data_IF_094385525455
#
_entry.id   IF_094385525455
#
_cell.length_a   1.000
_cell.length_b   1.000
_cell.length_c   1.000
_cell.angle_alpha   90.00
_cell.angle_beta   90.00
_cell.angle_gamma   90.00
#
_symmetry.space_group_name_H-M   'P 1'
#
loop_
_entity.id
_entity.type
_entity.pdbx_description
1 polymer ?
#
# COMPACT_ATOMS: atom_id res chain seq x y z
N UNK A 1 -3.70 -3.33 10.57
CA UNK A 1 -5.06 -2.63 9.73
C UNK A 1 -5.18 -0.99 10.57
N UNK A 2 -5.41 -0.81 11.82
CA UNK A 2 -5.97 0.57 12.36
C UNK A 2 -4.44 0.86 12.50
N UNK A 3 -3.55 1.19 12.77
CA UNK A 3 -2.20 1.24 12.82
C UNK A 3 -1.83 2.28 11.51
N UNK A 4 -2.35 2.19 10.34
CA UNK A 4 -2.43 2.96 9.21
C UNK A 4 -3.66 3.61 8.68
N UNK A 5 -4.71 3.39 9.45
CA UNK A 5 -5.72 4.09 8.72
C UNK A 5 -5.98 5.45 9.30
N UNK A 6 -5.03 6.33 10.07
CA UNK A 6 -4.98 7.46 10.59
C UNK A 6 -3.55 8.27 9.23
N UNK A 7 -2.66 7.38 8.94
CA UNK A 7 -2.02 7.78 7.99
C UNK A 7 -2.02 7.86 6.27
N UNK A 8 -3.25 7.10 6.15
CA UNK A 8 -3.91 6.51 4.87
C UNK A 8 -4.77 7.99 4.65
N UNK A 9 -5.88 8.13 5.66
CA UNK A 9 -6.32 8.93 5.84
C UNK A 9 -6.56 10.15 5.39
N UNK A 10 -5.34 11.11 6.28
CA UNK A 10 -4.74 12.28 6.33
C UNK A 10 -4.38 12.43 4.20
N UNK A 11 -3.65 11.22 4.25
CA UNK A 11 -2.97 11.34 2.49
C UNK A 11 -3.80 11.50 1.62
N UNK A 12 -5.08 11.00 1.68
CA UNK A 12 -6.64 10.67 0.90
C UNK A 12 -7.18 11.96 1.12
N UNK A 13 -7.18 12.76 2.22
CA UNK A 13 -7.69 13.95 2.33
C UNK A 13 -6.82 15.44 1.56
N UNK A 14 -5.87 14.81 1.83
CA UNK A 14 -5.07 16.12 0.65
C UNK A 14 -4.85 15.67 -0.63
N UNK A 15 -5.21 14.35 -1.09
CA UNK A 15 -5.06 14.29 -2.50
C UNK A 15 -6.44 14.72 -2.75
N UNK A 16 -8.04 14.23 -1.89
CA UNK A 16 -9.31 14.69 -2.25
C UNK A 16 -9.14 16.38 -2.43
N UNK A 17 -8.77 16.83 -1.48
CA UNK A 17 -8.26 18.32 -1.08
C UNK A 17 -7.76 19.06 -2.33
N UNK A 18 -6.74 18.76 -3.18
CA UNK A 18 -6.44 19.10 -4.39
C UNK A 18 -7.77 19.06 -5.38
N UNK A 19 -8.47 18.55 -5.72
CA UNK A 19 -9.61 18.73 -6.46
C UNK A 19 -10.15 20.36 -6.40
N UNK A 20 -10.24 20.52 -7.72
CA UNK A 20 -10.24 21.83 -7.79
C UNK A 20 -12.40 21.73 -7.85
N UNK A 21 -12.59 22.95 -7.08
CA UNK A 21 -14.15 22.90 -6.62
C UNK A 21 -15.18 23.10 -8.12
N UNK A 22 -14.30 23.86 -9.19
CA UNK A 22 -15.28 24.19 -10.11
C UNK A 22 -15.47 22.56 -10.87
N UNK A 23 -14.80 21.53 -10.53
CA UNK A 23 -15.61 19.89 -11.21
C UNK A 23 -17.08 19.69 -10.54
N UNK A 24 -16.96 19.91 -9.47
CA UNK A 24 -18.21 19.77 -8.43
C UNK A 24 -19.33 20.53 -9.01
N UNK A 25 -18.48 22.15 -8.72
CA UNK A 25 -19.78 23.02 -9.36
C UNK A 25 -20.21 22.63 -10.71
N UNK A 26 -19.59 22.30 -11.51
CA UNK A 26 -20.18 21.84 -13.15
C UNK A 26 -21.26 21.03 -13.20
N UNK A 27 -20.85 19.62 -12.29
CA UNK A 27 -21.67 18.70 -11.97
C UNK A 27 -22.80 18.66 -11.64
N UNK A 28 -23.08 20.00 -10.78
CA UNK A 28 -24.30 20.27 -10.23
C UNK A 28 -25.01 20.91 -11.29
N UNK A 29 -24.42 21.72 -11.88
CA UNK A 29 -25.06 22.34 -12.85
C UNK A 29 -25.92 21.68 -14.36
N UNK A 30 -24.97 20.51 -14.34
CA UNK A 30 -25.27 19.51 -15.22
C UNK A 30 -26.20 18.24 -14.66
N UNK A 31 -26.86 18.71 -13.42
CA UNK A 31 -27.43 17.53 -12.60
C UNK A 31 -27.13 16.54 -12.54
N UNK A 32 -25.86 15.91 -12.15
CA UNK A 32 -25.42 14.85 -11.77
C UNK A 32 -25.64 14.69 -10.32
N UNK A 33 -26.02 13.11 -9.98
CA UNK A 33 -26.37 12.85 -8.97
C UNK A 33 -24.99 12.49 -8.22
N UNK A 34 -25.09 12.10 -6.53
CA UNK A 34 -23.92 11.68 -5.70
C UNK A 34 -23.05 11.03 -6.52
N UNK A 35 -23.50 9.29 -6.59
CA UNK A 35 -23.16 8.48 -7.39
C UNK A 35 -22.44 8.90 -8.50
N UNK A 36 -23.22 9.78 -9.59
CA UNK A 36 -22.36 9.81 -10.80
C UNK A 36 -20.58 10.96 -10.36
N UNK A 37 -21.01 11.62 -9.63
CA UNK A 37 -20.02 12.30 -8.85
C UNK A 37 -18.82 12.03 -8.76
N UNK A 38 -19.08 10.79 -7.71
CA UNK A 38 -18.08 10.16 -7.17
C UNK A 38 -17.43 9.22 -8.26
N UNK A 39 -18.26 8.46 -8.87
CA UNK A 39 -17.33 7.65 -10.08
C UNK A 39 -16.81 8.34 -11.20
N UNK A 40 -17.24 9.41 -11.85
CA UNK A 40 -16.59 9.91 -12.93
C UNK A 40 -15.70 11.46 -12.04
N UNK A 41 -16.03 11.98 -10.90
CA UNK A 41 -15.20 12.68 -10.87
C UNK A 41 -14.27 12.33 -9.89
N UNK A 42 -14.75 12.21 -8.71
CA UNK A 42 -13.80 12.36 -7.46
C UNK A 42 -12.85 10.60 -7.37
N UNK A 43 -13.22 9.69 -8.12
CA UNK A 43 -12.57 8.44 -7.83
C UNK A 43 -11.52 8.44 -9.22
N UNK A 44 -11.91 8.91 -10.22
CA UNK A 44 -10.48 9.23 -10.98
C UNK A 44 -9.15 10.30 -11.05
N UNK A 45 -10.02 11.41 -10.41
CA UNK A 45 -8.91 12.37 -10.03
C UNK A 45 -8.47 12.41 -8.77
N UNK A 46 -8.76 11.46 -7.72
CA UNK A 46 -7.89 11.00 -6.51
C UNK A 46 -7.44 9.79 -6.91
N UNK A 47 -7.58 9.02 -7.97
CA UNK A 47 -6.59 8.11 -8.44
C UNK A 47 -5.24 7.84 -8.09
N UNK A 48 -4.39 9.13 -8.66
CA UNK A 48 -2.94 9.21 -7.99
C UNK A 48 -2.64 8.60 -6.70
N UNK A 49 -3.08 9.41 -5.95
CA UNK A 49 -2.97 9.29 -4.42
C UNK A 49 -3.40 8.14 -4.17
N UNK A 50 -4.54 7.20 -4.51
CA UNK A 50 -4.92 5.68 -4.03
C UNK A 50 -4.55 5.01 -4.69
N UNK A 51 -3.11 5.20 -5.72
CA UNK A 51 -2.58 4.00 -6.74
C UNK A 51 -1.07 4.41 -5.41
N UNK A 52 -0.73 6.01 -5.23
CA UNK A 52 0.26 5.71 -4.50
C UNK A 52 0.16 5.30 -2.76
N UNK A 53 -0.99 5.33 -1.90
CA UNK A 53 -1.56 4.69 -1.09
C UNK A 53 -1.30 3.35 -0.89
N UNK A 54 -2.14 2.41 -2.30
CA UNK A 54 -1.93 0.93 -2.28
C UNK A 54 -0.55 0.47 -2.49
N UNK A 55 0.54 0.72 -3.73
CA UNK A 55 1.50 0.90 -3.51
C UNK A 55 2.57 0.89 -2.10
N UNK A 56 2.02 1.88 -1.40
CA UNK A 56 2.96 1.97 0.00
C UNK A 56 2.28 0.91 1.20
N UNK A 57 1.04 0.67 1.01
CA UNK A 57 0.77 -1.02 1.31
C UNK A 57 0.72 -1.97 0.98
N UNK A 58 0.84 -2.44 0.32
CA UNK A 58 1.74 -3.33 -0.60
C UNK A 58 3.09 -3.89 -0.35
N UNK A 59 4.06 -2.85 0.02
CA UNK A 59 5.00 -3.06 0.33
C UNK A 59 5.61 -3.17 1.85
N UNK A 60 4.53 -2.29 2.44
CA UNK A 60 4.12 -2.64 4.06
C UNK A 60 3.35 -3.61 4.13
N UNK A 61 2.70 -4.69 3.61
CA UNK A 61 2.34 -6.01 3.94
C UNK A 61 3.66 -7.38 3.93
N UNK A 62 4.50 -6.87 3.02
CA UNK A 62 5.57 -7.69 2.71
C UNK A 62 6.38 -7.47 3.91
N UNK A 63 6.56 -5.96 4.56
CA UNK A 63 7.26 -5.93 5.45
C UNK A 63 6.73 -5.44 7.03
N UNK A 64 6.04 -6.28 7.43
CA UNK A 64 5.12 -6.34 8.39
C UNK A 64 5.54 -6.96 9.76
N UNK A 65 7.03 -7.10 10.06
CA UNK A 65 7.93 -7.89 10.76
C UNK A 65 7.44 -7.37 12.21
N UNK A 66 7.18 -5.68 12.63
CA UNK A 66 6.79 -5.40 14.27
C UNK A 66 5.64 -6.21 14.55
N UNK A 67 4.76 -6.02 13.74
CA UNK A 67 2.84 -6.47 13.83
C UNK A 67 2.95 -8.28 14.10
N UNK A 68 3.68 -9.03 13.49
CA UNK A 68 3.96 -10.36 13.32
C UNK A 68 4.69 -10.52 14.71
N UNK A 69 5.72 -9.74 14.63
CA UNK A 69 6.63 -10.15 16.11
C UNK A 69 6.23 -10.45 17.61
N UNK A 70 5.76 -9.16 17.53
CA UNK A 70 5.04 -8.59 18.57
C UNK A 70 3.61 -9.80 19.18
N UNK A 71 3.28 -10.12 18.27
CA UNK A 71 1.77 -11.27 18.75
C UNK A 71 2.35 -12.58 18.22
N UNK A 72 3.71 -12.42 18.02
CA UNK A 72 4.23 -14.14 18.04
C UNK A 72 3.81 -14.62 19.10
N UNK A 73 3.53 -15.80 19.61
CA UNK A 73 3.73 -16.80 20.65
C UNK A 73 4.18 -17.93 20.48
N UNK A 74 5.23 -18.43 21.45
CA UNK A 74 5.96 -19.54 21.57
C UNK A 74 5.38 -21.26 20.74
N UNK A 75 4.20 -20.95 20.84
CA UNK A 75 2.99 -21.99 20.44
C UNK A 75 2.41 -21.76 19.00
N UNK A 76 3.06 -20.35 18.17
CA UNK A 76 2.24 -20.09 16.73
C UNK A 76 3.75 -20.32 16.06
N UNK A 77 4.76 -20.44 16.51
CA UNK A 77 5.86 -20.26 15.94
C UNK A 77 5.74 -21.07 14.63
N UNK A 78 6.86 -21.02 13.73
CA UNK A 78 6.74 -21.79 12.69
C UNK A 78 5.25 -21.85 11.87
N UNK A 79 4.15 -21.70 12.03
CA UNK A 79 2.72 -21.29 11.91
C UNK A 79 2.20 -20.15 11.32
N UNK A 80 3.17 -19.28 11.93
CA UNK A 80 2.70 -17.47 11.98
C UNK A 80 3.53 -17.18 10.88
N UNK A 81 4.89 -17.15 11.01
CA UNK A 81 5.95 -16.61 10.44
C UNK A 81 5.94 -16.36 8.75
N UNK A 82 6.11 -14.86 8.94
CA UNK A 82 6.27 -13.96 7.32
C UNK A 82 8.20 -14.25 7.58
N UNK A 83 8.56 -14.10 6.11
CA UNK A 83 9.85 -14.09 5.31
C UNK A 83 10.49 -13.03 6.52
N UNK A 84 10.12 -11.88 6.91
CA UNK A 84 10.73 -11.10 7.61
C UNK A 84 10.93 -11.67 9.35
N UNK A 85 10.65 -12.63 9.29
CA UNK A 85 10.45 -13.16 10.86
C UNK A 85 11.65 -14.25 10.44
N UNK A 86 11.57 -14.87 9.56
CA UNK A 86 12.46 -16.35 8.84
C UNK A 86 13.74 -15.63 8.99
N UNK A 87 14.20 -14.50 7.95
CA UNK A 87 15.20 -13.47 8.00
C UNK A 87 16.38 -13.00 9.43
N UNK A 88 15.33 -12.68 10.11
CA UNK A 88 15.34 -12.05 11.50
C UNK A 88 15.94 -13.47 12.78
N UNK A 89 15.28 -14.62 12.36
CA UNK A 89 15.41 -15.26 13.21
C UNK A 89 17.39 -15.92 13.08
N UNK A 90 17.35 -16.32 11.53
CA UNK A 90 18.30 -16.53 10.28
C UNK A 90 20.03 -15.82 11.91
N UNK A 91 19.97 -14.22 11.90
CA UNK A 91 20.63 -13.78 12.03
C UNK A 91 21.07 -13.77 13.81
N UNK A 92 19.89 -14.18 14.47
CA UNK A 92 20.20 -13.77 15.59
C UNK A 92 19.89 -15.22 16.31
N UNK A 93 19.47 -16.27 15.87
CA UNK A 93 19.05 -17.45 16.68
C UNK A 93 20.20 -18.60 16.10
N UNK A 94 20.06 -18.47 14.75
CA UNK A 94 21.28 -19.46 13.57
C UNK A 94 22.59 -19.12 13.13
N UNK A 95 22.87 -17.52 13.80
CA UNK A 95 23.93 -16.79 13.85
C UNK A 95 24.78 -16.70 12.14
N UNK A 96 23.57 -16.30 11.86
CA UNK A 96 24.05 -17.08 10.05
C UNK A 96 23.85 -15.79 9.04
N UNK A 97 23.98 -14.99 9.37
CA UNK A 97 24.20 -13.80 8.40
C UNK A 97 23.96 -13.89 6.95
N UNK A 98 24.74 -15.09 6.60
CA UNK A 98 24.96 -15.17 4.83
C UNK A 98 23.93 -15.43 4.44
N UNK A 99 23.14 -16.48 4.76
CA UNK A 99 21.63 -17.18 4.79
C UNK A 99 20.44 -15.95 4.62
N UNK A 100 20.55 -15.05 5.91
CA UNK A 100 19.40 -14.20 6.01
C UNK A 100 19.93 -13.07 4.88
N UNK A 101 20.71 -12.54 4.52
CA UNK A 101 21.01 -12.02 3.55
C UNK A 101 20.56 -12.24 1.93
N UNK A 102 20.99 -13.40 1.69
CA UNK A 102 20.54 -14.14 0.68
C UNK A 102 18.76 -14.22 0.46
N UNK A 103 17.77 -14.60 2.01
CA UNK A 103 16.57 -14.45 1.95
C UNK A 103 15.81 -12.87 2.10
N UNK A 104 16.73 -12.16 2.06
CA UNK A 104 16.65 -10.55 2.16
C UNK A 104 16.20 -10.26 0.54
N UNK A 105 17.73 -10.49 -0.40
CA UNK A 105 17.47 -10.91 -1.62
C UNK A 105 16.87 -10.90 -2.34
N UNK A 106 15.66 -12.20 -1.77
CA UNK A 106 14.80 -12.63 -2.53
C UNK A 106 13.41 -11.91 -1.76
N UNK A 107 13.35 -11.58 -0.42
CA UNK A 107 12.24 -10.66 -0.34
C UNK A 107 12.06 -9.54 -1.13
N UNK A 108 13.48 -8.66 -1.24
CA UNK A 108 13.26 -7.29 -2.09
C UNK A 108 13.29 -7.66 -3.63
N UNK A 109 13.32 -9.15 -4.58
CA UNK A 109 13.17 -9.20 -5.76
C UNK A 109 11.75 -9.08 -5.48
N UNK A 110 11.10 -10.00 -4.71
CA UNK A 110 9.59 -10.05 -4.67
C UNK A 110 9.02 -8.95 -4.51
N UNK A 111 8.84 -8.13 -3.50
CA UNK A 111 8.53 -6.74 -3.39
C UNK A 111 8.59 -5.91 -4.72
N UNK A 112 9.74 -5.62 -5.21
CA UNK A 112 10.53 -5.44 -6.38
C UNK A 112 9.06 -5.51 -8.01
N UNK A 113 9.30 -7.06 -7.69
CA UNK A 113 8.41 -7.49 -8.83
C UNK A 113 7.09 -7.15 -8.65
N UNK A 114 6.52 -7.16 -7.88
CA UNK A 114 5.04 -6.77 -7.04
C UNK A 114 4.77 -4.84 -7.62
N UNK A 115 5.61 -4.50 -7.36
CA UNK A 115 5.36 -3.22 -7.48
C UNK A 115 5.86 -2.91 -8.92
N UNK A 116 6.62 -3.47 -9.50
CA UNK A 116 6.59 -2.95 -10.93
C UNK A 116 5.68 -3.52 -11.82
N UNK A 117 4.49 -4.65 -11.28
CA UNK A 117 3.42 -5.16 -11.68
C UNK A 117 2.36 -3.78 -11.67
N UNK A 118 2.46 -3.78 -10.42
CA UNK A 118 1.72 -2.84 -9.84
C UNK A 118 1.55 -1.69 -10.66
N UNK A 119 2.61 -1.06 -10.72
CA UNK A 119 3.00 0.20 -11.64
C UNK A 119 2.98 -0.02 -12.96
N UNK A 120 2.64 -1.32 -13.88
CA UNK A 120 2.62 -1.44 -14.94
C UNK A 120 0.97 -1.54 -15.36
N UNK A 121 0.24 -2.43 -14.05
CA UNK A 121 -1.39 -2.38 -14.60
C UNK A 121 -1.98 -1.02 -14.15
N UNK A 122 -1.74 -0.44 -13.50
CA UNK A 122 -2.31 0.50 -12.81
C UNK A 122 -1.93 2.08 -12.62
N UNK A 123 -0.96 2.05 -13.30
CA UNK A 123 -0.44 3.47 -13.58
C UNK A 123 -0.71 3.97 -14.67
N UNK A 124 -1.00 2.80 -15.96
CA UNK A 124 -2.17 3.15 -17.23
C UNK A 124 -3.32 3.53 -16.50
N UNK A 125 -3.72 3.16 -15.63
CA UNK A 125 -5.88 3.81 -15.18
C UNK A 125 -5.63 5.41 -14.47
N UNK A 126 -4.13 5.37 -13.55
CA UNK A 126 -4.15 6.57 -12.69
C UNK A 126 -4.21 8.01 -13.45
N UNK A 127 -5.65 8.56 -13.89
CA UNK A 127 -5.88 10.41 -14.29
C UNK A 127 -4.67 11.16 -13.51
N UNK A 128 -3.90 11.51 -14.71
CA UNK A 128 -3.29 12.80 -14.04
C UNK A 128 -4.33 13.89 -14.81
N UNK A 129 -4.93 14.97 -13.98
CA UNK A 129 -5.91 15.91 -14.98
C UNK A 129 -4.88 16.91 -15.69
N UNK A 130 -4.93 16.64 -16.55
CA UNK A 130 -4.21 17.81 -17.41
C UNK A 130 -5.32 18.82 -17.98
#
# INVERSE_FOLDING_TARGET
MWVYVGYDTVILLAGLSAIPKQYYEAAEMDGAGEWQVFRHITLPLVSPTLFFLSMVAVIGTFKAFNHVYILRTPGARDSVDVLSIAIFDQVFEYHNAGYASAMAFVLFIAILALTLLQNRVLGRRVFYGD
#
